data_IF_976112082856
#
_entry.id   IF_976112082856
#
_cell.length_a   1.000
_cell.length_b   1.000
_cell.length_c   1.000
_cell.angle_alpha   90.00
_cell.angle_beta   90.00
_cell.angle_gamma   90.00
#
_symmetry.space_group_name_H-M   'P 1'
#
loop_
_entity.id
_entity.type
_entity.pdbx_description
1 polymer ?
#
# COMPACT_ATOMS: atom_id res chain seq x y z
N UNK A 1 45.47 -17.35 23.20
CA UNK A 1 44.51 -16.35 23.09
C UNK A 1 43.23 -16.92 22.81
N UNK A 2 42.35 -16.99 23.54
CA UNK A 2 40.77 -17.24 23.98
C UNK A 2 40.05 -17.36 22.77
N UNK A 3 39.69 -18.77 22.19
CA UNK A 3 38.86 -18.97 20.80
C UNK A 3 37.84 -17.83 20.56
N UNK A 4 37.18 -17.46 21.32
CA UNK A 4 35.93 -16.37 21.24
C UNK A 4 37.05 -15.13 20.88
N UNK A 5 38.05 -14.88 21.17
CA UNK A 5 38.91 -13.57 20.72
C UNK A 5 39.66 -13.77 19.46
N UNK A 6 39.88 -14.89 19.13
CA UNK A 6 40.18 -15.22 17.44
C UNK A 6 38.90 -15.00 16.44
N UNK A 7 37.74 -15.54 16.57
CA UNK A 7 36.34 -15.66 16.62
C UNK A 7 36.20 -14.10 15.84
N UNK A 8 36.11 -13.06 17.15
CA UNK A 8 35.68 -11.66 16.58
C UNK A 8 36.75 -11.00 16.05
N UNK A 9 38.02 -11.63 15.97
CA UNK A 9 39.15 -11.02 15.30
C UNK A 9 39.26 -10.96 13.76
N UNK A 10 38.57 -12.34 13.56
CA UNK A 10 38.65 -13.05 12.15
C UNK A 10 37.16 -12.01 11.22
N UNK A 11 36.69 -12.12 12.31
CA UNK A 11 34.89 -11.50 11.59
C UNK A 11 34.64 -10.04 11.39
N UNK A 12 35.64 -9.39 12.66
CA UNK A 12 35.97 -7.93 12.54
C UNK A 12 36.85 -7.49 10.93
N UNK A 13 37.87 -8.48 10.39
CA UNK A 13 38.45 -8.57 9.47
C UNK A 13 37.58 -9.36 8.13
N UNK A 14 36.63 -9.67 8.45
CA UNK A 14 35.89 -10.21 7.23
C UNK A 14 34.84 -9.28 6.95
N UNK A 15 34.17 -8.42 8.10
CA UNK A 15 33.38 -6.94 7.89
C UNK A 15 34.35 -6.10 7.38
N UNK A 16 35.49 -5.72 7.81
CA UNK A 16 36.33 -4.65 7.01
C UNK A 16 36.46 -4.95 5.23
N UNK A 17 36.99 -6.00 4.98
CA UNK A 17 37.16 -6.96 4.10
C UNK A 17 36.40 -6.87 2.68
N UNK A 18 34.85 -6.66 3.44
CA UNK A 18 33.65 -6.71 2.58
C UNK A 18 33.35 -4.99 2.54
N UNK A 19 33.89 -4.18 3.36
CA UNK A 19 33.50 -3.02 2.93
C UNK A 19 34.69 -2.11 1.88
N UNK A 20 35.64 -2.58 2.24
CA UNK A 20 37.23 -1.74 0.97
C UNK A 20 36.83 -2.85 -0.30
N UNK A 21 36.34 -3.37 -0.78
CA UNK A 21 36.31 -4.47 -2.11
C UNK A 21 35.38 -4.20 -2.66
N UNK A 22 35.59 -3.09 -3.17
CA UNK A 22 34.31 -2.32 -4.16
C UNK A 22 32.71 -1.89 -3.82
N UNK A 23 32.75 -0.28 -4.22
CA UNK A 23 31.42 0.51 -3.80
C UNK A 23 29.93 -0.55 -4.38
N UNK A 24 29.88 -1.81 -4.34
CA UNK A 24 28.84 -2.12 -4.90
C UNK A 24 28.04 -3.35 -3.94
N UNK A 25 28.46 -3.77 -2.61
CA UNK A 25 28.02 -4.68 -2.19
C UNK A 25 26.34 -4.80 -1.30
N UNK A 26 25.70 -5.02 -1.70
CA UNK A 26 24.28 -5.06 -1.30
C UNK A 26 24.51 -5.29 -0.21
N UNK A 27 23.68 -4.21 0.25
CA UNK A 27 22.97 -3.84 2.17
C UNK A 27 23.01 -5.42 2.46
N UNK A 28 22.28 -6.37 1.47
CA UNK A 28 21.63 -7.63 2.00
C UNK A 28 23.00 -8.92 2.32
N UNK A 29 24.20 -8.30 1.34
CA UNK A 29 25.23 -9.33 1.97
C UNK A 29 25.86 -8.87 3.28
N UNK A 30 25.55 -7.54 3.53
CA UNK A 30 26.23 -7.49 4.86
C UNK A 30 25.30 -7.89 5.75
N UNK A 31 23.93 -7.50 5.50
CA UNK A 31 23.11 -8.34 6.83
C UNK A 31 22.86 -9.78 7.07
N UNK A 32 22.74 -10.58 5.75
CA UNK A 32 23.10 -12.09 5.38
C UNK A 32 24.74 -12.51 6.22
N UNK A 33 25.61 -11.63 5.93
CA UNK A 33 26.94 -11.57 6.77
C UNK A 33 26.84 -11.33 8.46
N UNK A 34 25.73 -10.30 8.97
CA UNK A 34 25.63 -10.01 10.18
C UNK A 34 24.70 -11.10 10.89
N UNK A 35 23.86 -11.48 10.30
CA UNK A 35 23.15 -12.87 10.65
C UNK A 35 23.83 -14.16 10.98
N UNK A 36 24.75 -14.49 9.81
CA UNK A 36 25.59 -15.52 9.81
C UNK A 36 26.59 -15.79 11.24
N UNK A 37 27.11 -14.27 11.35
CA UNK A 37 27.54 -13.90 12.31
C UNK A 37 26.90 -14.45 14.17
N UNK A 38 25.69 -13.68 14.31
CA UNK A 38 25.12 -13.78 15.24
C UNK A 38 24.69 -15.09 15.71
N UNK A 39 24.50 -15.63 14.58
CA UNK A 39 23.92 -17.63 14.49
C UNK A 39 25.37 -18.48 15.37
N UNK A 40 26.35 -17.99 14.72
CA UNK A 40 27.35 -19.00 15.18
C UNK A 40 27.82 -18.32 16.71
N UNK A 41 27.40 -17.25 16.80
CA UNK A 41 27.68 -17.09 18.83
C UNK A 41 26.38 -17.46 19.68
N UNK A 42 25.28 -17.59 18.92
CA UNK A 42 24.26 -18.12 20.02
C UNK A 42 23.83 -19.82 19.90
N UNK A 43 25.15 -20.41 19.19
CA UNK A 43 24.78 -21.96 18.94
C UNK A 43 23.93 -22.80 18.09
N UNK A 44 22.55 -21.72 17.91
CA UNK A 44 21.71 -22.09 16.59
C UNK A 44 22.32 -22.18 15.16
N UNK A 45 22.60 -22.85 14.45
CA UNK A 45 23.03 -22.53 13.23
C UNK A 45 21.56 -22.38 12.06
N UNK A 46 21.27 -20.78 12.35
CA UNK A 46 20.47 -20.55 11.68
C UNK A 46 21.36 -19.98 9.98
N UNK A 47 20.47 -20.20 8.95
CA UNK A 47 21.29 -20.09 7.93
C UNK A 47 20.34 -19.52 7.24
N UNK A 48 20.79 -17.66 6.88
CA UNK A 48 20.10 -16.69 6.08
C UNK A 48 19.17 -17.15 4.86
N UNK A 49 18.09 -16.81 4.24
CA UNK A 49 17.63 -16.60 3.37
C UNK A 49 18.37 -16.25 1.99
N UNK A 50 18.64 -16.89 1.30
CA UNK A 50 18.64 -15.93 -0.18
C UNK A 50 18.11 -15.18 -0.56
N UNK A 51 18.20 -14.20 -1.49
CA UNK A 51 17.36 -13.26 -2.19
C UNK A 51 16.53 -14.20 -2.42
N UNK A 52 16.86 -14.89 -3.76
CA UNK A 52 15.61 -15.86 -4.08
C UNK A 52 14.99 -16.38 -3.28
N UNK A 53 15.05 -16.64 -1.97
CA UNK A 53 14.00 -17.41 -0.96
C UNK A 53 13.22 -16.64 -0.60
N UNK A 54 13.61 -15.11 -0.56
CA UNK A 54 12.79 -13.97 0.59
C UNK A 54 12.67 -12.48 0.04
N UNK A 55 12.32 -12.52 -1.40
CA UNK A 55 11.78 -11.52 -1.74
C UNK A 55 10.66 -10.89 -1.33
N UNK A 56 10.56 -9.20 -1.74
CA UNK A 56 9.50 -8.70 -1.16
C UNK A 56 8.92 -8.49 0.03
N UNK A 57 9.39 -8.83 0.95
CA UNK A 57 8.65 -9.14 2.23
C UNK A 57 7.81 -7.44 2.47
N UNK A 58 6.87 -7.75 3.09
CA UNK A 58 5.85 -7.18 3.18
C UNK A 58 4.84 -7.57 4.27
N UNK A 59 4.65 -6.34 5.24
CA UNK A 59 3.22 -6.26 5.82
C UNK A 59 2.12 -5.78 4.91
N UNK A 60 0.94 -6.43 5.20
CA UNK A 60 -0.54 -6.05 4.19
C UNK A 60 -1.36 -5.96 5.73
N UNK A 61 -2.39 -4.62 5.42
CA UNK A 61 -3.31 -4.62 6.52
C UNK A 61 -4.45 -5.56 6.88
N UNK A 62 -4.43 -6.05 8.31
CA UNK A 62 -5.09 -7.09 8.56
C UNK A 62 -6.74 -5.98 8.68
N UNK A 63 -7.95 -6.91 9.19
CA UNK A 63 -9.31 -6.56 9.26
C UNK A 63 -8.89 -5.42 10.46
N UNK A 64 -8.46 -5.75 11.47
CA UNK A 64 -8.39 -4.89 12.88
C UNK A 64 -6.61 -5.01 12.91
N UNK A 65 -5.55 -4.21 12.95
CA UNK A 65 -4.60 -3.72 12.61
C UNK A 65 -3.68 -3.78 14.41
N UNK A 66 -4.94 -3.57 15.29
CA UNK A 66 -4.52 -3.73 16.91
C UNK A 66 -4.34 -4.92 17.28
N UNK A 67 -4.83 -6.41 16.82
CA UNK A 67 -4.93 -7.77 17.31
C UNK A 67 -3.72 -8.68 16.39
N UNK A 68 -3.84 -7.92 14.37
CA UNK A 68 -3.44 -8.74 13.62
C UNK A 68 -2.68 -7.80 12.87
N UNK A 69 -2.01 -8.80 12.08
CA UNK A 69 -1.03 -8.29 10.67
C UNK A 69 -0.62 -9.48 9.35
N UNK A 70 -1.38 -9.43 8.61
CA UNK A 70 -0.22 -10.19 7.40
C UNK A 70 0.89 -9.78 7.03
N UNK A 71 1.68 -11.09 6.92
CA UNK A 71 2.94 -11.25 6.26
C UNK A 71 2.85 -12.02 5.19
N UNK A 72 3.41 -11.20 3.77
CA UNK A 72 4.14 -12.13 2.81
C UNK A 72 5.21 -11.86 2.34
N UNK A 73 5.67 -12.29 0.97
CA UNK A 73 6.79 -12.76 0.47
C UNK A 73 6.78 -13.42 -0.39
N UNK A 74 7.82 -13.81 -1.38
CA UNK A 74 8.28 -14.46 -2.41
C UNK A 74 9.08 -14.80 -2.33
N UNK A 75 8.96 -16.53 -3.56
CA UNK A 75 10.29 -17.08 -3.59
C UNK A 75 10.50 -17.44 -4.97
N UNK A 76 11.38 -17.94 -5.93
CA UNK A 76 11.77 -18.62 -7.12
C UNK A 76 11.26 -20.35 -6.59
N UNK A 77 11.28 -20.65 -6.15
CA UNK A 77 10.86 -22.01 -5.56
C UNK A 77 9.75 -22.13 -4.76
N UNK A 78 8.90 -23.72 -5.34
CA UNK A 78 8.20 -23.87 -4.10
C UNK A 78 8.92 -24.32 -2.36
N UNK A 79 8.27 -23.85 -1.22
CA UNK A 79 8.85 -24.01 0.06
C UNK A 79 7.57 -24.46 0.77
N UNK A 80 7.42 -25.90 1.00
CA UNK A 80 6.29 -26.36 1.82
C UNK A 80 6.39 -26.52 3.09
N UNK A 81 7.81 -25.77 3.98
CA UNK A 81 7.70 -25.53 5.49
C UNK A 81 7.54 -23.96 5.79
N UNK A 82 7.48 -23.27 5.02
CA UNK A 82 7.00 -21.60 4.59
C UNK A 82 6.36 -21.41 6.29
N UNK A 83 7.21 -20.82 7.00
CA UNK A 83 7.23 -20.11 8.55
C UNK A 83 7.03 -18.26 8.88
N UNK A 84 6.24 -18.33 9.70
CA UNK A 84 6.77 -16.65 10.16
C UNK A 84 6.87 -17.11 11.55
N UNK A 85 8.03 -16.48 12.00
CA UNK A 85 8.24 -16.34 13.59
C UNK A 85 7.94 -14.41 14.08
N UNK A 86 7.83 -14.59 15.28
CA UNK A 86 7.17 -13.42 15.55
C UNK A 86 7.64 -13.60 17.28
N UNK A 87 7.45 -12.33 17.73
CA UNK A 87 8.16 -12.51 19.09
C UNK A 87 7.74 -10.70 19.58
N UNK A 88 7.70 -10.37 21.00
CA UNK A 88 7.55 -9.15 21.22
C UNK A 88 9.17 -8.65 21.75
N UNK A 89 9.50 -7.39 21.27
CA UNK A 89 10.81 -7.05 21.03
C UNK A 89 11.87 -7.01 22.89
N UNK A 90 12.31 -7.63 22.30
CA UNK A 90 13.15 -7.94 23.52
C UNK A 90 12.94 -9.05 24.71
N UNK A 91 11.44 -9.81 24.11
CA UNK A 91 11.89 -11.63 24.59
C UNK A 91 12.78 -12.22 23.57
N UNK A 92 12.90 -13.04 24.67
CA UNK A 92 13.36 -14.56 24.33
C UNK A 92 12.60 -15.80 23.50
N UNK A 93 11.24 -15.43 24.02
CA UNK A 93 10.30 -16.45 23.63
C UNK A 93 9.45 -16.36 22.06
N UNK A 94 10.12 -16.87 21.10
CA UNK A 94 9.32 -16.81 20.04
C UNK A 94 8.15 -17.76 19.45
N UNK A 95 7.66 -17.27 18.83
CA UNK A 95 6.31 -17.88 18.41
C UNK A 95 6.07 -18.29 17.05
N UNK A 96 5.79 -19.09 16.35
CA UNK A 96 5.89 -19.37 14.85
C UNK A 96 4.27 -19.71 14.48
N UNK A 97 4.12 -19.42 13.45
CA UNK A 97 2.90 -19.63 12.90
C UNK A 97 3.25 -20.68 11.17
N UNK A 98 3.09 -21.38 10.32
CA UNK A 98 2.55 -21.69 8.69
C UNK A 98 2.32 -20.39 7.75
N UNK A 99 2.71 -20.61 7.08
CA UNK A 99 2.44 -19.78 6.07
C UNK A 99 1.95 -20.85 4.82
N UNK A 100 1.22 -20.36 3.97
CA UNK A 100 0.72 -20.95 2.90
C UNK A 100 2.12 -21.01 1.44
N UNK A 101 1.91 -21.70 0.62
CA UNK A 101 2.37 -21.50 -0.31
C UNK A 101 2.07 -21.90 -1.89
N UNK A 102 1.93 -20.97 -2.75
CA UNK A 102 1.40 -20.79 -3.84
C UNK A 102 2.14 -20.15 -4.98
N UNK A 103 1.76 -21.40 -5.97
CA UNK A 103 2.55 -21.06 -7.28
C UNK A 103 1.60 -20.47 -7.91
N UNK A 104 2.02 -18.40 -8.63
CA UNK A 104 1.81 -17.90 -9.58
C UNK A 104 2.43 -17.66 -10.82
N UNK A 105 1.16 -17.53 -11.77
CA UNK A 105 2.03 -17.65 -13.42
C UNK A 105 1.69 -16.64 -13.92
N UNK A 106 2.65 -15.29 -14.37
CA UNK A 106 2.02 -14.53 -15.47
C UNK A 106 3.40 -14.27 -16.07
N UNK A 107 2.66 -12.98 -17.14
CA UNK A 107 3.71 -12.86 -18.30
C UNK A 107 5.04 -13.80 -18.50
N UNK A 108 4.58 -15.26 -18.59
CA UNK A 108 5.47 -16.10 -18.48
C UNK A 108 6.65 -16.37 -17.64
N UNK A 109 5.94 -15.70 -16.46
CA UNK A 109 6.99 -15.44 -15.25
C UNK A 109 6.18 -16.56 -14.28
N UNK A 110 7.05 -17.41 -13.45
CA UNK A 110 6.18 -18.00 -11.94
C UNK A 110 7.29 -17.32 -11.09
N UNK A 111 6.51 -17.14 -9.65
CA UNK A 111 6.70 -16.90 -8.54
C UNK A 111 6.35 -17.78 -7.26
N UNK A 112 6.79 -17.90 -6.35
CA UNK A 112 5.88 -18.87 -5.00
C UNK A 112 5.57 -17.59 -4.29
N UNK A 113 4.57 -17.18 -3.55
CA UNK A 113 3.89 -16.47 -3.08
C UNK A 113 3.60 -16.99 -1.51
N UNK A 114 4.20 -16.55 -0.39
CA UNK A 114 4.17 -16.99 0.89
C UNK A 114 2.86 -15.93 1.75
N UNK A 115 1.95 -16.48 2.59
CA UNK A 115 1.35 -16.05 3.18
C UNK A 115 0.72 -16.41 4.44
N UNK A 116 0.92 -15.24 5.43
CA UNK A 116 0.58 -15.87 6.89
C UNK A 116 0.02 -14.77 7.48
N UNK A 117 -1.03 -14.30 8.49
CA UNK A 117 -1.68 -13.83 9.26
C UNK A 117 -1.46 -13.65 10.68
N UNK A 118 -0.67 -12.92 11.75
CA UNK A 118 -0.65 -13.34 12.47
C UNK A 118 -1.55 -12.33 13.20
N UNK A 119 -2.20 -13.55 14.56
CA UNK A 119 -3.64 -13.13 15.63
C UNK A 119 -3.24 -13.07 16.82
N UNK A 120 -4.51 -12.54 17.77
CA UNK A 120 -4.14 -12.59 18.90
C UNK A 120 -3.22 -11.40 19.66
N UNK A 121 -2.58 -10.50 18.59
CA UNK A 121 -1.44 -9.82 19.09
C UNK A 121 -1.96 -8.68 20.00
N UNK A 122 -1.51 -8.24 21.14
CA UNK A 122 -1.48 -6.77 22.01
C UNK A 122 -1.76 -5.65 21.49
N UNK A 123 -2.39 -4.71 21.66
CA UNK A 123 -2.93 -3.60 20.96
C UNK A 123 -1.16 -2.78 20.92
N UNK A 124 -1.17 -1.79 20.48
CA UNK A 124 -0.07 -0.53 20.59
C UNK A 124 1.02 -1.13 21.35
N UNK A 125 1.51 -2.87 20.66
CA UNK A 125 2.58 -3.04 20.84
C UNK A 125 3.77 -3.50 19.78
N UNK A 126 4.96 -3.42 20.34
CA UNK A 126 6.53 -3.74 19.46
C UNK A 126 6.78 -4.94 19.12
N UNK A 127 6.48 -5.59 18.24
CA UNK A 127 7.00 -7.10 18.16
C UNK A 127 8.27 -7.13 16.78
N UNK A 128 8.88 -7.92 17.24
CA UNK A 128 9.49 -8.21 15.46
C UNK A 128 9.53 -9.84 15.21
N UNK A 129 9.31 -9.61 13.78
CA UNK A 129 9.13 -10.81 13.09
C UNK A 129 10.10 -11.10 12.09
N UNK A 130 9.81 -12.38 11.56
CA UNK A 130 11.04 -12.86 10.38
C UNK A 130 10.42 -13.82 9.92
N UNK A 131 10.75 -14.10 8.61
CA UNK A 131 10.20 -15.11 8.14
C UNK A 131 11.09 -16.69 7.41
N UNK A 132 10.72 -17.46 6.87
CA UNK A 132 11.96 -18.72 6.67
C UNK A 132 11.04 -20.13 6.25
N UNK A 133 11.95 -21.06 6.50
CA UNK A 133 11.79 -22.34 6.00
C UNK A 133 12.49 -23.54 6.91
N UNK A 134 11.65 -24.56 6.84
CA UNK A 134 11.88 -25.39 8.12
C UNK A 134 12.19 -24.88 9.22
N UNK A 135 13.71 -25.86 9.63
CA UNK A 135 13.64 -25.27 11.20
C UNK A 135 14.72 -24.33 11.26
N UNK A 136 15.48 -24.09 10.48
CA UNK A 136 16.92 -23.70 10.51
C UNK A 136 17.12 -22.38 9.23
N UNK A 137 16.37 -22.22 8.11
CA UNK A 137 16.72 -21.59 7.32
C UNK A 137 15.47 -19.74 7.79
N UNK A 138 16.00 -18.77 8.22
CA UNK A 138 15.24 -17.32 7.90
C UNK A 138 16.22 -16.14 7.62
N UNK A 139 15.14 -15.08 7.90
CA UNK A 139 15.45 -14.09 7.29
C UNK A 139 16.55 -13.39 8.23
N UNK A 140 16.80 -11.92 8.18
CA UNK A 140 16.59 -11.09 9.25
C UNK A 140 15.44 -10.54 10.01
N UNK A 141 15.13 -10.45 10.90
CA UNK A 141 14.27 -9.55 11.79
C UNK A 141 13.60 -7.95 11.24
N UNK A 142 12.26 -8.29 11.06
CA UNK A 142 11.80 -6.64 11.33
C UNK A 142 11.15 -5.82 11.95
N UNK A 143 10.74 -5.13 12.24
CA UNK A 143 10.05 -4.27 13.02
C UNK A 143 8.50 -4.66 12.95
N UNK A 144 7.65 -4.85 14.02
CA UNK A 144 6.01 -4.74 13.84
C UNK A 144 5.27 -4.74 14.86
N UNK A 145 4.88 -3.15 14.33
CA UNK A 145 3.98 -2.77 15.39
C UNK A 145 2.29 -2.56 15.65
N UNK A 146 1.96 -2.50 16.15
CA UNK A 146 0.27 -3.11 16.29
C UNK A 146 -0.39 -1.89 16.76
N UNK A 147 -1.59 -1.53 16.06
CA UNK A 147 -2.29 -0.07 16.05
C UNK A 147 -3.00 0.08 17.19
N UNK A 148 -3.13 1.38 17.87
CA UNK A 148 -3.50 1.73 19.15
C UNK A 148 -2.75 3.25 19.66
N UNK A 149 -1.89 3.60 19.08
CA UNK A 149 -0.81 4.68 18.74
C UNK A 149 -2.36 6.01 19.13
N UNK A 150 -2.30 7.10 20.30
CA UNK A 150 -3.87 7.65 19.65
C UNK A 150 -2.61 9.23 18.78
N UNK A 151 -1.51 9.15 19.10
CA UNK A 151 -1.17 10.00 17.35
C UNK A 151 -0.32 9.04 16.35
N UNK A 152 -0.17 9.07 15.08
CA UNK A 152 0.41 8.30 14.13
C UNK A 152 0.43 9.01 12.92
N UNK A 153 1.28 8.71 12.31
CA UNK A 153 1.57 9.27 10.69
C UNK A 153 1.16 8.32 9.59
N UNK A 154 0.23 8.43 8.45
CA UNK A 154 0.14 8.08 7.27
C UNK A 154 0.53 8.50 6.61
N UNK A 155 2.01 7.77 5.52
CA UNK A 155 1.94 7.99 3.94
C UNK A 155 1.04 7.72 3.02
N UNK A 156 0.69 8.50 2.25
CA UNK A 156 -0.53 8.82 0.90
C UNK A 156 0.43 8.57 -0.70
N UNK A 157 0.69 7.40 -1.30
CA UNK A 157 0.99 7.87 -2.75
C UNK A 157 0.32 7.60 -3.93
N UNK A 158 -0.41 8.70 -4.62
CA UNK A 158 -1.38 8.78 -5.87
C UNK A 158 -0.41 7.60 -6.51
N UNK A 159 -0.86 7.28 -7.89
CA UNK A 159 -1.26 6.72 -8.90
C UNK A 159 0.97 6.56 -9.23
N UNK A 160 1.14 5.45 -9.42
CA UNK A 160 2.86 5.73 -9.28
C UNK A 160 2.91 4.54 -10.37
N UNK A 161 2.14 4.39 -11.38
CA UNK A 161 2.49 3.71 -12.96
C UNK A 161 3.44 4.67 -13.41
N UNK A 162 4.85 3.74 -14.27
CA UNK A 162 5.70 4.16 -14.67
C UNK A 162 6.46 3.29 -16.26
N UNK A 163 6.48 3.85 -16.65
CA UNK A 163 7.84 2.98 -17.37
C UNK A 163 9.21 2.96 -17.20
N UNK A 164 9.65 4.01 -16.53
CA UNK A 164 10.89 3.77 -15.38
C UNK A 164 10.72 4.62 -14.05
N UNK A 165 10.81 3.84 -13.23
CA UNK A 165 10.05 3.60 -11.65
C UNK A 165 11.86 4.22 -11.09
N UNK A 166 12.53 4.83 -11.40
CA UNK A 166 13.33 5.18 -10.39
C UNK A 166 12.60 6.67 -10.18
N UNK A 167 11.88 7.20 -10.99
CA UNK A 167 11.60 8.29 -9.99
C UNK A 167 10.42 8.04 -8.93
N UNK A 168 9.72 7.25 -8.80
CA UNK A 168 8.69 6.07 -7.93
C UNK A 168 9.87 6.05 -6.47
N UNK A 169 10.46 4.82 -6.68
CA UNK A 169 11.69 4.72 -6.31
C UNK A 169 12.50 6.06 -5.23
N UNK A 170 12.56 7.03 -5.59
CA UNK A 170 13.45 8.06 -4.84
C UNK A 170 12.26 9.12 -4.03
N UNK A 171 10.78 9.12 -4.55
CA UNK A 171 10.10 9.50 -3.69
C UNK A 171 9.48 8.49 -2.51
N UNK A 172 9.40 7.25 -3.18
CA UNK A 172 9.49 6.43 -2.18
C UNK A 172 10.33 6.18 -0.82
N UNK A 173 11.49 6.24 -1.35
CA UNK A 173 12.74 6.91 -0.24
C UNK A 173 12.94 7.55 0.77
N UNK A 174 12.63 8.89 -0.38
CA UNK A 174 12.77 10.23 0.35
C UNK A 174 11.80 10.43 1.34
N UNK A 175 10.63 10.13 1.17
CA UNK A 175 9.63 10.38 1.68
C UNK A 175 9.40 9.86 2.79
N UNK A 176 9.71 8.22 3.10
CA UNK A 176 10.38 7.26 4.04
C UNK A 176 10.82 8.11 4.93
N UNK A 177 12.23 8.49 4.54
CA UNK A 177 13.59 9.06 5.52
C UNK A 177 12.90 10.39 6.05
N UNK A 178 12.00 11.48 5.33
CA UNK A 178 11.28 12.50 5.95
C UNK A 178 10.25 12.18 6.85
N UNK A 179 9.55 11.23 7.24
CA UNK A 179 8.53 11.03 7.86
C UNK A 179 9.12 9.29 8.69
N UNK A 180 10.04 9.18 9.37
CA UNK A 180 10.24 8.47 9.80
C UNK A 180 9.57 7.69 11.08
N UNK A 181 8.37 8.03 11.42
CA UNK A 181 6.95 7.89 12.65
C UNK A 181 6.21 7.00 11.76
N UNK A 182 6.30 6.79 10.64
CA UNK A 182 4.92 6.56 9.76
C UNK A 182 4.94 5.07 10.10
N UNK A 183 2.94 4.66 10.25
CA UNK A 183 2.89 3.23 11.03
C UNK A 183 1.69 2.95 10.02
N UNK A 184 1.63 3.53 9.29
CA UNK A 184 0.46 2.94 7.90
C UNK A 184 0.83 4.07 6.64
N UNK A 185 1.25 3.09 5.39
CA UNK A 185 1.38 3.75 4.01
C UNK A 185 0.23 3.07 3.48
N UNK A 186 -0.23 4.05 2.27
CA UNK A 186 -1.48 3.60 1.70
C UNK A 186 -1.03 4.24 -0.06
N UNK A 187 -1.70 3.36 -1.01
CA UNK A 187 -0.94 3.23 -2.39
C UNK A 187 -2.63 3.48 -2.77
N UNK A 188 -2.78 4.26 -4.22
CA UNK A 188 -4.33 4.58 -4.12
C UNK A 188 -4.38 3.69 -5.15
N UNK A 189 -3.78 3.10 -6.05
CA UNK A 189 -3.72 2.22 -7.42
C UNK A 189 -3.16 2.29 -8.52
N UNK A 190 -3.20 2.35 -9.34
CA UNK A 190 -2.54 2.61 -10.90
C UNK A 190 -0.78 2.27 -10.30
N UNK A 191 -0.54 0.82 -9.56
CA UNK A 191 0.84 0.79 -8.80
C UNK A 191 1.59 0.43 -10.22
N UNK A 192 1.14 -0.30 -11.20
CA UNK A 192 2.01 -0.72 -12.11
C UNK A 192 1.22 -0.06 -13.60
N UNK A 193 2.09 -0.13 -14.70
CA UNK A 193 1.50 0.65 -15.83
C UNK A 193 0.90 -0.35 -16.96
N UNK A 194 1.00 -1.70 -16.36
CA UNK A 194 0.35 -3.14 -17.10
C UNK A 194 0.14 -4.01 -15.96
N UNK A 195 -1.03 -4.22 -15.71
CA UNK A 195 -1.26 -5.57 -14.59
C UNK A 195 -0.84 -6.80 -15.07
N UNK A 196 -0.45 -7.15 -16.29
CA UNK A 196 0.33 -8.36 -16.63
C UNK A 196 1.53 -8.46 -16.87
N UNK A 197 2.17 -7.23 -16.42
CA UNK A 197 3.75 -7.25 -16.91
C UNK A 197 4.35 -7.13 -15.69
N UNK A 198 5.22 -8.57 -15.55
CA UNK A 198 5.78 -9.35 -14.16
C UNK A 198 6.55 -8.20 -14.00
N UNK A 199 7.38 -8.05 -15.25
CA UNK A 199 8.96 -7.35 -14.53
C UNK A 199 8.02 -5.84 -13.75
N UNK A 200 7.14 -4.92 -14.45
CA UNK A 200 6.74 -3.90 -13.53
C UNK A 200 6.47 -4.50 -12.25
N UNK A 201 5.97 -5.32 -11.80
CA UNK A 201 5.41 -5.88 -10.34
C UNK A 201 6.25 -5.67 -10.16
N UNK A 202 8.16 -6.65 -10.43
CA UNK A 202 8.97 -6.83 -9.32
C UNK A 202 9.77 -5.60 -9.10
N UNK A 203 9.85 -4.67 -10.29
CA UNK A 203 10.26 -3.04 -9.81
C UNK A 203 9.48 -2.06 -8.89
N UNK A 204 8.15 -2.42 -9.20
CA UNK A 204 7.48 -1.39 -8.10
C UNK A 204 7.41 -1.91 -6.72
N UNK A 205 7.46 -3.78 -6.40
CA UNK A 205 7.84 -3.99 -5.25
C UNK A 205 9.30 -3.67 -4.79
N UNK A 206 10.18 -3.54 -5.42
CA UNK A 206 11.65 -3.06 -4.81
C UNK A 206 11.27 -2.09 -4.72
N UNK A 207 10.70 -1.16 -5.06
CA UNK A 207 10.86 0.28 -5.13
C UNK A 207 10.59 0.79 -3.70
N UNK A 208 8.94 -0.29 -3.16
CA UNK A 208 8.83 -0.42 -1.53
C UNK A 208 9.48 -0.18 -0.64
N UNK A 209 10.30 -1.64 -0.79
CA UNK A 209 11.14 -2.03 -0.25
C UNK A 209 11.84 -0.95 1.29
N UNK A 210 12.14 -0.04 1.39
CA UNK A 210 12.47 0.95 2.38
C UNK A 210 11.50 0.86 3.43
N UNK A 211 9.87 0.49 2.96
CA UNK A 211 8.87 0.80 3.77
C UNK A 211 8.23 -0.92 4.02
N UNK A 212 7.73 -1.55 3.27
CA UNK A 212 7.14 -3.00 2.85
C UNK A 212 7.73 -3.85 4.41
N UNK A 213 8.79 -3.57 4.47
CA UNK A 213 9.25 -5.19 6.03
C UNK A 213 8.26 -4.18 7.07
N UNK A 214 8.62 -3.27 7.08
CA UNK A 214 8.39 -2.82 8.57
C UNK A 214 7.28 -2.10 8.72
N UNK A 215 6.53 -1.74 7.75
CA UNK A 215 5.08 -0.39 7.86
C UNK A 215 3.92 -1.48 6.99
N UNK A 216 2.87 -1.59 7.71
CA UNK A 216 2.00 -1.83 6.61
C UNK A 216 1.61 -0.83 5.55
N UNK A 217 0.92 -1.98 4.89
CA UNK A 217 0.53 -1.41 3.36
C UNK A 217 -0.88 -1.27 3.58
N UNK A 218 -1.91 -0.41 2.77
CA UNK A 218 -2.85 -0.84 2.15
C UNK A 218 -2.83 -0.21 0.91
N UNK A 219 -3.27 -1.10 -0.16
CA UNK A 219 -3.96 -0.77 -1.41
C UNK A 219 -4.99 -0.36 -2.01
N UNK A 220 -5.30 -0.04 -3.12
CA UNK A 220 -6.59 0.38 -4.02
C UNK A 220 -6.51 -0.31 -5.09
N UNK A 221 -7.16 -1.12 -5.73
CA UNK A 221 -7.20 -1.30 -7.00
C UNK A 221 -7.53 -0.12 -8.42
N UNK A 222 -6.66 -0.04 -9.49
CA UNK A 222 -6.31 0.79 -9.91
C UNK A 222 -7.31 0.38 -11.38
N UNK A 223 -7.14 0.88 -12.59
CA UNK A 223 -7.95 0.58 -14.10
C UNK A 223 -6.14 -0.03 -14.62
N UNK A 224 -4.75 -0.11 -14.49
CA UNK A 224 -3.77 -0.34 -14.85
C UNK A 224 -3.55 -1.80 -14.58
N UNK A 225 -4.09 -2.18 -13.18
CA UNK A 225 -3.89 -3.43 -12.48
C UNK A 225 -4.75 -4.96 -13.29
N UNK A 226 -5.83 -4.12 -14.07
CA UNK A 226 -6.65 -4.56 -14.80
C UNK A 226 -6.33 -5.02 -16.49
N UNK A 227 -5.05 -3.99 -16.95
CA UNK A 227 -4.50 -4.39 -18.07
C UNK A 227 -3.43 -5.70 -18.52
N UNK A 228 -3.31 -6.16 -19.55
CA UNK A 228 -2.73 -7.08 -20.66
C UNK A 228 -2.15 -6.46 -20.99
N UNK A 229 -1.01 -7.48 -21.48
CA UNK A 229 0.00 -6.31 -22.57
C UNK A 229 -0.39 -6.49 -24.12
N UNK A 230 -1.51 -6.43 -24.21
CA UNK A 230 -2.22 -5.84 -25.65
C UNK A 230 -3.06 -4.90 -25.19
N UNK A 231 -3.31 -4.34 -24.09
CA UNK A 231 -4.23 -3.23 -23.48
C UNK A 231 -5.49 -3.43 -23.35
N UNK A 232 -5.89 -5.19 -23.05
CA UNK A 232 -7.45 -5.62 -22.77
C UNK A 232 -7.51 -5.82 -21.39
N UNK A 233 -8.87 -5.38 -20.88
CA UNK A 233 -9.33 -5.60 -19.21
C UNK A 233 -9.18 -6.83 -18.86
N UNK A 234 -8.75 -8.06 -17.78
CA UNK A 234 -8.81 -8.88 -17.47
C UNK A 234 -9.32 -8.53 -15.84
N UNK A 235 -9.57 -10.33 -15.17
CA UNK A 235 -9.27 -9.63 -13.92
C UNK A 235 -7.91 -9.44 -13.21
N UNK A 236 -7.57 -8.75 -11.71
CA UNK A 236 -6.56 -8.21 -11.70
C UNK A 236 -5.44 -8.99 -11.17
N UNK A 237 -5.46 -10.06 -11.73
CA UNK A 237 -4.46 -11.77 -10.88
C UNK A 237 -3.29 -11.48 -10.33
N UNK A 238 -2.58 -10.58 -10.67
CA UNK A 238 -1.04 -10.06 -9.90
C UNK A 238 -1.69 -9.43 -9.19
N UNK A 239 -2.60 -8.45 -9.23
CA UNK A 239 -2.71 -7.67 -7.72
C UNK A 239 -3.69 -8.12 -6.70
N UNK A 240 -4.59 -9.20 -6.98
CA UNK A 240 -4.65 -10.26 -5.68
C UNK A 240 -4.65 -10.78 -5.22
N UNK A 241 -2.92 -11.63 -5.83
CA UNK A 241 -2.14 -12.57 -5.41
C UNK A 241 -1.03 -11.50 -4.67
N UNK A 242 -0.46 -10.87 -4.76
CA UNK A 242 0.36 -9.84 -4.58
C UNK A 242 -0.02 -9.75 -2.82
N UNK A 243 -1.34 -8.93 -2.83
CA UNK A 243 -1.99 -7.70 -1.85
C UNK A 243 -2.55 -9.40 -1.12
N UNK A 244 -2.67 -9.73 0.04
CA UNK A 244 -3.32 -10.41 0.68
C UNK A 244 -4.24 -9.22 1.86
N UNK A 245 -4.86 -8.57 1.27
CA UNK A 245 -5.53 -7.31 1.71
C UNK A 245 -7.17 -8.37 2.77
N UNK A 246 -7.49 -7.67 3.94
CA UNK A 246 -9.01 -7.70 4.44
C UNK A 246 -9.57 -8.71 3.26
N UNK A 247 -10.29 -9.82 3.67
CA UNK A 247 -11.73 -10.46 2.93
C UNK A 247 -12.79 -9.64 3.06
N UNK A 248 -13.47 -9.06 2.29
CA UNK A 248 -14.98 -8.76 1.61
C UNK A 248 -16.47 -9.49 2.43
N UNK A 249 -16.14 -11.08 2.37
CA UNK A 249 -17.30 -12.13 2.72
C UNK A 249 -17.18 -12.43 1.52
N UNK A 250 -17.18 -11.65 0.56
CA UNK A 250 -18.07 -12.15 -1.08
C UNK A 250 -17.28 -13.07 -2.10
N UNK A 251 -17.09 -14.00 -2.11
CA UNK A 251 -16.14 -15.02 -2.78
C UNK A 251 -15.86 -14.74 -4.46
N UNK A 252 -16.37 -14.02 -4.82
CA UNK A 252 -16.34 -13.83 -6.27
C UNK A 252 -15.32 -12.34 -6.58
N UNK A 253 -15.90 -11.34 -5.88
CA UNK A 253 -15.23 -10.04 -5.21
C UNK A 253 -14.09 -10.08 -4.19
N UNK A 254 -13.58 -10.73 -3.72
CA UNK A 254 -13.00 -11.15 -2.68
C UNK A 254 -11.12 -10.55 -3.13
N UNK A 255 -11.05 -9.40 -1.90
CA UNK A 255 -9.73 -8.78 -2.19
C UNK A 255 -9.93 -7.74 -3.31
N UNK A 256 -11.15 -7.52 -4.12
CA UNK A 256 -11.36 -6.34 -4.65
C UNK A 256 -11.84 -4.84 -4.34
N UNK A 257 -12.69 -4.80 -3.21
CA UNK A 257 -12.73 -4.06 -2.16
C UNK A 257 -12.86 -4.42 -0.75
N UNK A 258 -12.48 -3.63 0.50
CA UNK A 258 -12.18 -4.07 1.98
C UNK A 258 -12.28 -2.97 2.94
N UNK A 259 -12.81 -3.16 3.77
CA UNK A 259 -12.15 -2.71 5.04
C UNK A 259 -11.28 -3.02 5.97
N UNK A 260 -10.71 -1.97 6.58
CA UNK A 260 -10.29 -2.23 8.05
C UNK A 260 -10.09 -1.50 8.68
N UNK A 261 -9.77 -1.39 10.17
CA UNK A 261 -9.15 -0.67 11.03
C UNK A 261 -7.87 -0.42 11.70
N UNK A 262 -7.55 1.16 11.58
CA UNK A 262 -6.01 1.12 11.93
C UNK A 262 -6.31 2.41 13.37
N UNK A 263 -6.44 1.94 14.48
CA UNK A 263 -6.41 3.25 15.58
C UNK A 263 -7.99 3.25 15.84
N UNK A 264 -8.18 5.12 15.48
CA UNK A 264 -9.22 5.70 15.66
C UNK A 264 -9.87 5.37 14.23
N UNK A 265 -9.31 5.25 12.88
CA UNK A 265 -9.97 5.17 11.88
C UNK A 265 -10.66 4.24 11.30
N UNK A 266 -11.58 4.15 10.97
CA UNK A 266 -12.09 2.93 9.73
C UNK A 266 -11.96 3.50 8.72
N UNK A 267 -11.06 2.29 7.94
CA UNK A 267 -10.78 2.65 6.35
C UNK A 267 -11.41 1.79 5.83
N UNK A 268 -12.12 2.85 4.24
CA UNK A 268 -13.13 1.67 3.62
C UNK A 268 -12.41 1.62 2.11
N UNK A 269 -11.84 0.87 1.29
CA UNK A 269 -11.05 0.87 -0.06
C UNK A 269 -12.67 0.56 -0.97
N UNK A 270 -12.68 1.23 -2.08
CA UNK A 270 -13.64 0.80 -2.92
C UNK A 270 -12.81 0.21 -4.12
N UNK A 271 -13.61 -0.49 -5.07
CA UNK A 271 -13.50 -1.34 -6.33
C UNK A 271 -14.05 -0.25 -6.84
N UNK A 272 -13.67 0.52 -8.27
CA UNK A 272 -14.57 1.32 -8.85
C UNK A 272 -14.13 1.33 -10.01
N UNK A 273 -13.51 -0.07 -10.98
CA UNK A 273 -13.31 -0.54 -11.83
C UNK A 273 -14.07 -0.85 -13.09
N UNK A 274 -15.55 -0.82 -12.58
CA UNK A 274 -16.94 -1.50 -13.41
C UNK A 274 -16.94 -0.73 -14.95
N UNK A 275 -16.66 0.36 -14.87
CA UNK A 275 -17.29 1.40 -15.94
C UNK A 275 -15.80 2.14 -16.95
N UNK A 276 -15.34 1.64 -17.65
CA UNK A 276 -14.12 2.12 -18.21
C UNK A 276 -14.69 2.41 -20.04
N UNK A 277 -15.65 3.14 -19.74
CA UNK A 277 -16.37 3.63 -21.13
C UNK A 277 -16.02 4.28 -22.48
N UNK A 278 -14.41 4.45 -22.43
CA UNK A 278 -13.62 4.78 -23.16
C UNK A 278 -12.85 3.99 -24.61
N UNK A 279 -13.53 3.24 -24.77
CA UNK A 279 -13.59 2.09 -25.55
C UNK A 279 -14.78 1.06 -25.55
N UNK A 280 -15.72 1.07 -27.19
CA UNK A 280 -16.86 0.52 -27.04
C UNK A 280 -16.60 -0.91 -26.81
N UNK A 281 -16.01 -1.53 -26.74
CA UNK A 281 -15.68 -3.33 -26.38
C UNK A 281 -15.16 -3.48 -25.18
N UNK A 282 -15.32 -2.32 -24.28
CA UNK A 282 -14.46 -2.77 -22.68
C UNK A 282 -15.32 -2.77 -21.59
N UNK A 283 -16.74 -3.00 -21.52
CA UNK A 283 -17.39 -3.57 -20.42
C UNK A 283 -16.95 -4.46 -20.16
N UNK A 284 -16.65 -4.30 -18.80
CA UNK A 284 -16.36 -5.48 -17.43
C UNK A 284 -18.08 -6.72 -17.46
N UNK A 285 -17.55 -7.02 -18.16
CA UNK A 285 -19.00 -8.07 -19.09
C UNK A 285 -19.02 -9.78 -17.99
N UNK A 286 -17.62 -9.55 -17.13
CA UNK A 286 -17.77 -10.89 -16.59
C UNK A 286 -18.29 -10.67 -15.10
N UNK A 287 -18.46 -9.26 -14.48
CA UNK A 287 -19.33 -8.53 -13.55
C UNK A 287 -19.85 -7.42 -13.22
N UNK A 288 -21.33 -7.76 -14.10
CA UNK A 288 -22.21 -6.62 -13.87
C UNK A 288 -22.64 -6.15 -12.97
N UNK A 289 -22.73 -6.66 -11.59
CA UNK A 289 -23.21 -6.67 -10.32
C UNK A 289 -22.22 -6.29 -9.90
N UNK A 290 -21.12 -6.12 -9.65
CA UNK A 290 -20.00 -5.40 -8.72
C UNK A 290 -20.54 -4.42 -7.90
N UNK A 291 -21.06 -3.62 -8.57
CA UNK A 291 -21.51 -1.96 -7.70
C UNK A 291 -22.44 -2.19 -6.80
N UNK A 292 -23.60 -3.38 -7.18
CA UNK A 292 -24.56 -3.28 -6.47
C UNK A 292 -24.08 -4.26 -5.38
N UNK A 293 -23.84 -5.29 -5.09
CA UNK A 293 -22.68 -6.06 -4.26
C UNK A 293 -22.02 -5.85 -3.51
N UNK A 294 -21.19 -4.41 -4.16
CA UNK A 294 -20.42 -3.39 -3.67
C UNK A 294 -21.16 -2.31 -2.48
N UNK A 295 -22.30 -1.94 -2.81
CA UNK A 295 -23.43 -1.10 -2.31
C UNK A 295 -23.80 -1.56 -1.35
N UNK A 296 -24.65 -2.64 -1.09
CA UNK A 296 -25.09 -3.26 0.08
C UNK A 296 -24.07 -3.68 1.20
N UNK A 297 -22.80 -4.68 0.78
CA UNK A 297 -21.37 -4.30 1.46
C UNK A 297 -21.40 -3.35 2.10
N UNK A 298 -21.00 -2.04 1.52
CA UNK A 298 -20.32 -0.74 1.45
C UNK A 298 -21.49 0.06 2.73
N UNK A 299 -22.64 -0.47 2.43
CA UNK A 299 -23.89 0.20 3.92
C UNK A 299 -23.78 -0.75 5.39
N UNK A 300 -23.31 -1.94 4.96
CA UNK A 300 -23.51 -2.70 6.31
C UNK A 300 -21.87 -2.68 7.31
N UNK A 301 -21.38 -2.20 6.11
CA UNK A 301 -19.99 -1.65 6.79
C UNK A 301 -19.66 -0.91 7.26
N UNK A 302 -20.38 0.45 6.92
CA UNK A 302 -20.14 1.86 7.72
C UNK A 302 -21.55 1.71 8.79
N UNK A 303 -22.41 0.61 8.52
CA UNK A 303 -23.49 1.12 10.16
C UNK A 303 -22.89 -0.12 10.66
N UNK A 304 -21.92 -0.49 10.78
CA UNK A 304 -21.14 -1.43 11.49
C UNK A 304 -20.26 -0.41 12.43
N UNK A 305 -19.51 0.33 11.65
CA UNK A 305 -19.07 1.07 12.15
C UNK A 305 -18.81 1.55 13.17
N UNK A 306 -18.02 1.39 14.16
CA UNK A 306 -17.76 2.27 15.60
C UNK A 306 -16.58 2.88 15.73
N UNK A 307 -15.79 3.32 14.84
CA UNK A 307 -14.37 4.05 14.75
C UNK A 307 -14.82 5.79 14.78
N UNK A 308 -14.49 6.59 15.34
CA UNK A 308 -14.22 8.16 15.12
C UNK A 308 -14.27 8.33 13.94
N UNK A 309 -13.16 8.38 13.25
CA UNK A 309 -13.04 8.53 11.65
C UNK A 309 -12.89 7.43 10.65
N UNK A 310 -13.73 8.24 9.78
CA UNK A 310 -14.38 7.41 8.60
C UNK A 310 -13.40 7.86 7.25
N UNK A 311 -12.31 7.45 6.23
CA UNK A 311 -11.86 7.05 5.63
C UNK A 311 -11.69 6.61 4.33
N UNK A 312 -12.81 6.68 3.06
CA UNK A 312 -12.92 5.99 1.92
C UNK A 312 -11.95 6.03 0.91
N UNK A 313 -11.05 5.27 0.21
CA UNK A 313 -10.12 5.72 -0.77
C UNK A 313 -10.16 4.37 -1.83
N UNK A 314 -10.43 5.32 -2.61
CA UNK A 314 -11.21 4.91 -3.80
C UNK A 314 -10.31 5.44 -5.59
N UNK A 315 -10.18 4.42 -6.32
CA UNK A 315 -8.85 5.13 -7.27
C UNK A 315 -9.97 5.94 -8.32
N UNK A 316 -10.84 5.69 -8.62
CA UNK A 316 -11.26 6.90 -9.83
C UNK A 316 -12.28 8.43 -8.71
N UNK A 317 -11.70 9.20 -9.16
CA UNK A 317 -12.50 10.52 -9.12
C UNK A 317 -14.14 10.17 -8.97
N UNK A 318 -14.81 10.40 -7.87
CA UNK A 318 -16.03 11.25 -7.84
C UNK A 318 -16.61 12.11 -8.53
N UNK A 319 -15.81 12.93 -8.44
CA UNK A 319 -15.98 14.35 -9.81
C UNK A 319 -15.61 14.00 -11.32
N UNK A 320 -16.45 14.25 -12.17
CA UNK A 320 -15.96 14.19 -13.38
C UNK A 320 -15.48 15.15 -13.64
N UNK A 321 -14.50 14.76 -14.64
CA UNK A 321 -13.38 15.53 -15.13
C UNK A 321 -13.90 16.12 -16.39
N UNK A 322 -13.09 17.21 -17.00
CA UNK A 322 -13.05 17.80 -18.23
C UNK A 322 -11.59 18.38 -18.89
N UNK A 323 -11.23 18.16 -20.17
CA UNK A 323 -10.45 18.90 -20.49
C UNK A 323 -10.39 20.35 -20.62
N UNK A 324 -9.65 21.19 -20.26
CA UNK A 324 -9.36 22.66 -20.25
C UNK A 324 -8.49 22.52 -22.12
N UNK A 325 -9.53 22.11 -22.97
CA UNK A 325 -9.35 22.76 -24.62
C UNK A 325 -10.48 23.10 -25.01
N UNK A 326 -10.46 23.88 -26.31
CA UNK A 326 -11.56 23.84 -27.53
C UNK A 326 -11.92 22.67 -27.92
N UNK A 327 -13.24 22.59 -27.57
CA UNK A 327 -14.36 21.10 -28.19
C UNK A 327 -13.85 20.16 -27.46
N UNK A 328 -13.95 19.97 -25.96
CA UNK A 328 -14.11 18.79 -25.04
C UNK A 328 -15.17 18.49 -24.99
N UNK A 329 -15.42 17.29 -25.04
CA UNK A 329 -17.04 16.21 -25.19
C UNK A 329 -17.81 16.18 -24.15
N UNK A 330 -16.80 16.59 -22.94
CA UNK A 330 -17.62 16.31 -21.76
C UNK A 330 -17.10 18.00 -20.57
N UNK A 331 -18.09 18.34 -19.76
CA UNK A 331 -18.21 19.07 -19.00
C UNK A 331 -17.69 18.86 -17.22
N UNK A 332 -17.12 19.46 -16.42
CA UNK A 332 -17.05 19.05 -14.92
C UNK A 332 -18.62 18.55 -14.17
N UNK A 333 -18.62 17.98 -13.61
CA UNK A 333 -19.67 17.49 -12.70
C UNK A 333 -19.69 16.52 -11.95
N UNK A 334 -20.14 15.41 -11.72
CA UNK A 334 -20.37 14.17 -10.83
C UNK A 334 -20.49 12.99 -12.13
N UNK A 335 -19.45 12.49 -12.07
CA UNK A 335 -19.92 10.87 -12.78
C UNK A 335 -20.45 9.74 -12.18
N UNK A 336 -20.58 8.84 -12.85
CA UNK A 336 -21.53 7.87 -12.01
C UNK A 336 -20.99 7.49 -10.64
N UNK A 337 -19.39 6.77 -10.38
CA UNK A 337 -19.63 6.53 -8.90
C UNK A 337 -19.33 7.61 -8.03
N UNK A 338 -19.78 9.15 -8.30
CA UNK A 338 -20.10 9.93 -7.56
C UNK A 338 -21.60 9.92 -7.78
N UNK A 339 -22.45 9.88 -8.64
CA UNK A 339 -23.71 9.81 -8.57
C UNK A 339 -24.17 8.24 -7.18
N UNK A 340 -23.45 7.52 -7.72
CA UNK A 340 -23.61 6.29 -6.55
C UNK A 340 -23.17 6.10 -5.13
N UNK A 341 -22.23 6.54 -4.96
CA UNK A 341 -21.39 6.63 -3.77
C UNK A 341 -21.47 7.78 -2.48
N UNK A 342 -21.53 9.28 -3.26
CA UNK A 342 -21.55 10.37 -2.64
C UNK A 342 -22.87 10.48 -1.44
N UNK A 343 -24.19 9.99 -2.00
CA UNK A 343 -24.85 10.34 -0.98
C UNK A 343 -24.99 9.08 0.21
N UNK A 344 -24.79 7.78 0.12
CA UNK A 344 -23.86 6.84 1.18
C UNK A 344 -22.85 7.37 2.18
N UNK A 345 -21.76 8.55 1.44
CA UNK A 345 -20.94 8.68 1.98
C UNK A 345 -21.23 10.02 2.54
N UNK A 346 -22.93 10.44 2.67
CA UNK A 346 -23.35 11.69 2.93
C UNK A 346 -24.47 11.19 4.41
N UNK A 347 -24.92 10.01 3.95
CA UNK A 347 -25.69 9.33 5.04
C UNK A 347 -24.86 8.78 6.44
N UNK A 348 -23.84 8.29 6.35
CA UNK A 348 -23.00 7.34 7.01
C UNK A 348 -21.84 8.57 7.70
N UNK A 349 -21.45 9.86 7.07
CA UNK A 349 -20.84 11.32 7.44
C UNK A 349 -19.58 10.61 7.55
N UNK A 350 -18.93 9.90 6.45
CA UNK A 350 -17.74 9.66 5.84
C UNK A 350 -16.79 11.14 6.29
N UNK A 351 -15.75 10.93 6.52
CA UNK A 351 -14.67 12.57 6.85
C UNK A 351 -13.39 12.93 6.21
N UNK A 352 -13.49 11.82 5.02
CA UNK A 352 -12.47 12.08 4.51
C UNK A 352 -12.80 10.90 3.27
N UNK A 353 -12.98 11.78 2.21
CA UNK A 353 -12.25 10.95 0.74
C UNK A 353 -11.49 11.15 -0.23
N UNK A 354 -10.56 9.84 -0.29
CA UNK A 354 -9.55 10.37 -1.37
C UNK A 354 -9.73 9.22 -2.48
N UNK A 355 -9.20 10.16 -3.74
CA UNK A 355 -9.12 9.46 -5.06
C UNK A 355 -8.38 9.90 -5.41
N UNK A 356 -7.34 9.31 -6.79
CA UNK A 356 -6.52 9.40 -7.40
C UNK A 356 -6.94 9.28 -9.07
N UNK A 357 -6.42 8.56 -10.02
CA UNK A 357 -6.87 8.43 -11.74
C UNK A 357 -6.06 9.67 -12.31
N UNK A 358 -6.83 10.72 -12.13
CA UNK A 358 -6.88 11.51 -12.99
C UNK A 358 -5.31 12.22 -12.83
N UNK A 359 -4.26 11.64 -11.75
CA UNK A 359 -2.95 12.21 -12.26
C UNK A 359 -2.66 13.77 -11.95
N UNK A 360 -3.80 14.56 -11.04
CA UNK A 360 -3.74 15.78 -10.37
C UNK A 360 -4.15 16.00 -9.26
N UNK A 361 -3.54 16.35 -8.26
CA UNK A 361 -3.87 17.08 -6.83
C UNK A 361 -4.74 17.97 -6.62
N UNK A 362 -5.75 18.02 -6.43
CA UNK A 362 -6.80 18.75 -5.80
C UNK A 362 -7.28 18.71 -4.39
N UNK A 363 -7.90 19.99 -3.74
CA UNK A 363 -8.74 19.80 -2.77
C UNK A 363 -9.98 20.60 -3.11
N UNK A 364 -10.74 19.17 -3.13
CA UNK A 364 -12.44 19.70 -3.57
C UNK A 364 -13.31 20.18 -2.52
N UNK A 365 -12.37 20.39 -1.22
CA UNK A 365 -13.38 20.64 0.28
C UNK A 365 -14.19 19.58 0.57
N UNK A 366 -15.05 20.39 1.30
CA UNK A 366 -16.21 19.33 2.19
C UNK A 366 -17.49 19.79 1.39
N UNK A 367 -18.00 18.67 0.56
CA UNK A 367 -18.76 18.69 0.02
C UNK A 367 -20.51 17.51 0.24
N UNK A 368 -21.50 17.79 0.51
CA UNK A 368 -22.75 17.65 1.01
C UNK A 368 -23.76 17.62 -0.53
N UNK A 369 -24.64 16.44 -0.52
CA UNK A 369 -25.38 16.74 -1.52
C UNK A 369 -25.26 17.24 -2.92
N UNK A 370 -24.07 17.20 -3.43
CA UNK A 370 -23.29 17.47 -4.74
C UNK A 370 -23.11 19.06 -4.41
N UNK A 371 -22.86 20.02 -3.08
CA UNK A 371 -22.97 21.18 -3.22
C UNK A 371 -21.59 21.65 -2.25
N UNK A 372 -21.33 22.66 -1.81
CA UNK A 372 -20.34 23.21 -0.75
C UNK A 372 -20.76 22.94 0.39
N UNK A 373 -20.74 22.13 1.25
CA UNK A 373 -21.07 22.06 2.62
C UNK A 373 -20.15 21.48 3.67
N UNK A 374 -19.49 22.79 4.68
CA UNK A 374 -18.78 22.17 5.77
C UNK A 374 -18.77 20.99 6.62
N UNK A 375 -20.24 20.39 6.55
CA UNK A 375 -20.41 19.13 7.36
C UNK A 375 -20.16 18.08 6.47
N UNK A 376 -19.67 18.10 5.37
CA UNK A 376 -19.64 16.46 4.12
C UNK A 376 -18.41 16.53 4.23
N UNK A 377 -18.21 15.18 3.79
CA UNK A 377 -16.68 14.91 3.32
C UNK A 377 -15.98 15.95 3.07
N UNK A 378 -14.52 15.87 3.16
CA UNK A 378 -13.67 16.29 2.53
C UNK A 378 -13.09 15.40 1.42
N UNK A 379 -13.08 16.11 -0.09
CA UNK A 379 -12.14 14.99 -0.59
C UNK A 379 -11.28 15.67 -1.70
N UNK A 380 -10.26 14.86 -2.11
CA UNK A 380 -8.78 15.06 -2.17
C UNK A 380 -8.90 14.04 -3.47
N UNK A 381 -7.91 14.52 -4.72
CA UNK A 381 -7.35 13.72 -5.65
C UNK A 381 -6.18 13.91 -5.50
N UNK A 382 -5.45 13.01 -5.23
CA UNK A 382 -4.34 12.32 -4.40
C UNK A 382 -3.00 13.18 -5.62
N UNK A 383 -2.85 12.78 -6.20
CA UNK A 383 -1.96 13.59 -7.69
C UNK A 383 -1.56 12.13 -8.29
N UNK A 384 -0.01 12.62 -8.44
CA UNK A 384 0.87 11.61 -9.05
C UNK A 384 2.22 11.19 -7.99
N UNK A 385 2.30 10.09 -8.51
CA UNK A 385 3.90 9.80 -7.77
C UNK A 385 5.03 9.00 -8.88
N UNK A 386 4.09 8.81 -10.14
CA UNK A 386 4.47 8.10 -11.44
C UNK A 386 4.47 9.07 -12.66
N UNK A 387 5.56 8.45 -13.64
CA UNK A 387 6.24 9.17 -14.96
C UNK A 387 4.84 9.43 -16.14
N UNK A 388 3.50 8.70 -15.81
CA UNK A 388 2.59 9.43 -16.63
C UNK A 388 2.02 10.43 -16.46
N UNK A 389 1.73 11.08 -17.46
CA UNK A 389 1.08 13.00 -17.37
C UNK A 389 -0.33 12.84 -18.23
N UNK A 390 -1.16 13.80 -17.47
CA UNK A 390 -2.44 13.92 -18.26
C UNK A 390 -2.15 15.32 -19.10
N UNK A 391 -3.19 15.66 -19.74
CA UNK A 391 -3.21 17.17 -20.01
C UNK A 391 -3.92 17.75 -19.16
N UNK A 392 -3.93 19.23 -19.15
CA UNK A 392 -4.72 19.89 -18.28
C UNK A 392 -6.15 19.91 -18.37
N UNK A 393 -6.46 19.83 -17.07
CA UNK A 393 -7.91 19.71 -16.43
C UNK A 393 -8.22 20.77 -16.27
N UNK A 394 -9.91 21.33 -16.51
CA UNK A 394 -10.73 21.68 -16.21
C UNK A 394 -10.89 21.97 -14.87
N UNK A 395 -10.57 23.22 -14.25
CA UNK A 395 -11.02 23.66 -12.88
C UNK A 395 -12.76 22.80 -12.49
N UNK A 396 -12.74 22.61 -11.36
CA UNK A 396 -14.50 22.46 -11.05
C UNK A 396 -14.42 23.55 -10.62
N UNK A 397 -15.82 23.80 -10.02
CA UNK A 397 -16.40 24.91 -9.33
C UNK A 397 -16.34 24.62 -7.79
N UNK A 398 -15.92 23.33 -7.65
CA UNK A 398 -16.10 22.88 -6.17
C UNK A 398 -14.83 22.68 -5.93
N UNK A 399 -13.59 22.83 -6.55
CA UNK A 399 -11.79 23.10 -6.42
C UNK A 399 -11.61 24.27 -5.32
N UNK A 400 -11.05 24.01 -3.89
CA UNK A 400 -10.43 25.21 -3.08
C UNK A 400 -8.90 25.31 -3.25
N UNK A 401 -8.47 24.44 -3.86
CA UNK A 401 -6.98 24.25 -3.98
C UNK A 401 -6.88 23.87 -5.59
N UNK A 402 -5.59 23.84 -6.31
CA UNK A 402 -5.54 23.16 -7.87
C UNK A 402 -4.27 23.50 -7.63
N UNK A 403 -3.30 21.82 -7.33
CA UNK A 403 -1.40 21.80 -7.77
C UNK A 403 -1.44 22.86 -9.04
N UNK A 404 -0.35 23.56 -9.15
CA UNK A 404 0.29 24.75 -9.97
C UNK A 404 0.98 23.55 -11.12
N UNK A 405 0.73 24.20 -11.88
CA UNK A 405 0.81 23.72 -13.95
C UNK A 405 1.74 23.74 -14.31
N UNK A 406 2.76 23.22 -15.03
CA UNK A 406 2.85 21.80 -15.23
C UNK A 406 2.52 21.22 -13.94
N UNK A 407 1.96 20.11 -13.30
CA UNK A 407 1.50 19.34 -12.35
C UNK A 407 2.88 18.59 -12.45
N UNK A 408 3.39 18.75 -11.28
CA UNK A 408 5.06 17.54 -10.52
C UNK A 408 4.08 16.65 -9.76
N UNK A 409 5.35 15.57 -9.55
CA UNK A 409 5.00 14.30 -8.65
C UNK A 409 4.29 15.06 -7.08
N UNK A 410 3.67 14.19 -6.75
CA UNK A 410 3.57 14.41 -4.82
C UNK A 410 3.53 13.26 -4.15
N UNK A 411 3.39 13.36 -3.19
CA UNK A 411 2.90 12.20 -2.03
C UNK A 411 1.92 12.97 -1.05
N UNK A 412 1.35 12.24 -0.04
CA UNK A 412 0.56 13.02 0.94
C UNK A 412 1.28 12.22 2.19
N UNK A 413 0.80 13.07 3.48
CA UNK A 413 0.98 12.38 4.66
C UNK A 413 -0.19 12.73 5.56
N UNK A 414 -1.17 12.05 5.90
CA UNK A 414 -2.19 12.16 7.19
C UNK A 414 -1.46 11.78 8.73
N UNK A 415 -1.99 12.88 9.49
CA UNK A 415 -1.68 12.46 10.95
C UNK A 415 -2.72 12.31 11.88
N UNK A 416 -3.21 11.47 12.20
CA UNK A 416 -4.30 10.94 13.16
C UNK A 416 -4.14 11.38 14.43
N UNK A 417 -4.66 12.14 15.03
CA UNK A 417 -5.33 12.54 16.07
C UNK A 417 -6.57 12.51 17.19
N UNK A 418 -6.92 12.15 18.34
CA UNK A 418 -7.94 11.91 18.83
C UNK A 418 -8.38 12.81 18.37
N UNK A 419 -8.62 14.13 18.16
CA UNK A 419 -10.00 15.37 17.35
C UNK A 419 -9.04 15.62 15.98
N UNK A 420 -8.72 15.08 15.54
CA UNK A 420 -7.97 15.88 14.39
C UNK A 420 -7.72 14.97 12.92
N UNK A 421 -8.08 15.22 12.08
CA UNK A 421 -6.92 14.76 10.80
C UNK A 421 -6.61 15.65 10.08
N UNK A 422 -5.33 15.53 10.07
CA UNK A 422 -4.73 16.70 9.09
C UNK A 422 -3.72 16.24 8.43
N UNK A 423 -4.05 16.59 6.70
CA UNK A 423 -3.82 16.08 5.43
C UNK A 423 -2.91 17.01 4.82
N UNK A 424 -1.76 16.55 4.93
CA UNK A 424 -0.66 17.49 4.07
C UNK A 424 -0.13 16.90 2.33
N UNK A 425 0.03 17.59 1.68
CA UNK A 425 0.84 17.18 0.02
C UNK A 425 1.93 17.84 -0.38
N UNK A 426 2.61 16.48 -0.42
CA UNK A 426 4.38 17.36 -0.48
C UNK A 426 4.67 17.22 -1.85
N UNK A 427 5.47 17.98 -2.59
CA UNK A 427 6.14 17.78 -4.03
C UNK A 427 7.30 16.63 -3.17
N UNK A 428 8.20 16.19 -4.11
CA UNK A 428 9.24 15.07 -4.07
C UNK A 428 10.22 15.47 -2.69
N UNK A 429 10.58 16.93 -3.30
CA UNK A 429 11.62 17.51 -2.06
C UNK A 429 11.33 17.89 -0.81
N UNK A 430 9.95 17.96 -0.57
CA UNK A 430 9.21 18.25 0.92
C UNK A 430 8.26 19.29 0.76
N UNK A 431 8.61 19.80 -0.35
CA UNK A 431 7.77 21.50 -0.29
C UNK A 431 6.15 21.28 0.30
N UNK A 432 5.37 22.11 0.84
CA UNK A 432 4.76 21.83 1.31
C UNK A 432 3.74 22.54 0.28
N UNK A 433 2.73 21.79 -0.36
CA UNK A 433 1.95 22.21 -1.17
C UNK A 433 0.19 22.82 -0.94
N UNK A 434 -0.19 21.57 0.00
CA UNK A 434 -1.35 22.25 0.44
C UNK A 434 -1.66 21.53 1.85
N UNK A 435 -2.76 21.80 2.98
CA UNK A 435 -2.95 21.57 3.87
C UNK A 435 -4.22 21.38 4.58
N UNK A 436 -4.99 20.40 4.98
CA UNK A 436 -6.55 20.19 5.10
C UNK A 436 -6.63 20.21 6.87
N UNK A 437 -7.45 20.00 7.69
CA UNK A 437 -7.70 19.76 9.38
C UNK A 437 -9.19 19.63 9.11
N UNK A 438 -9.58 18.13 9.30
CA UNK A 438 -10.81 17.81 9.64
C UNK A 438 -10.66 17.70 11.45
N UNK A 439 -11.93 18.22 11.91
CA UNK A 439 -12.03 18.61 13.21
C UNK A 439 -12.85 18.04 13.48
N UNK A 440 -13.13 16.48 14.86
CA UNK A 440 -14.28 16.26 15.50
C UNK A 440 -14.44 16.97 17.37
#
# INVERSE_FOLDING_TARGET
MNKKRLIISVLAIISLVCVTIGGYVHKDAIQSCIARTAAVVSGQEIKPLLDSESRYIRQIVAQDNSTSRTIMWQSDSSEADAVIEYRLVGSDTTQTIKATDKAFTDDGSTTYIHEGTLTGLAPNTKYEYRVGYGSDRRSAWYSLETAGARVYDVLIYPDSQSGDYSQWERIVKDSAKRNPNTALYISMGDLVDNGEQAYQWRTWLNSIRPLSANVPLATTLGNHEMYTLDWKMREPYAYLNYFAVPPNGNEIFNRRYYSYDFGDVHYVVLDTMLYESNHEDNHDTHHPDLYDVQVQWLRQDLAANTKKWTVVLMHRDPFQYAFDRPGASRDVGFNDEGVLFMPIFDEFNVDLVLSAHLHTYRNRGHVRNFNRDPSGPLYIPTGIAGDARRPKWKQHPLDVYVAPQPETNNYMSMTVTPNKLIVKSFLPDGTQLDESVIEK
#
